data_IF_905681192743
#
_entry.id   IF_905681192743
#
_cell.length_a   1.000
_cell.length_b   1.000
_cell.length_c   1.000
_cell.angle_alpha   90.00
_cell.angle_beta   90.00
_cell.angle_gamma   90.00
#
_symmetry.space_group_name_H-M   'P 1'
#
loop_
_entity.id
_entity.type
_entity.pdbx_description
1 polymer ?
#
# COMPACT_ATOMS: atom_id res chain seq x y z
N UNK A 1 6.16 7.06 3.81
CA UNK A 1 7.46 7.18 3.64
C UNK A 1 8.36 7.26 4.98
N UNK A 2 8.14 7.65 5.87
CA UNK A 2 8.46 7.90 7.05
C UNK A 2 8.48 6.34 8.05
N UNK A 3 7.19 5.57 8.35
CA UNK A 3 6.82 4.55 8.64
C UNK A 3 8.28 3.58 8.16
N UNK A 4 8.45 3.61 6.93
CA UNK A 4 9.37 2.57 5.94
C UNK A 4 10.81 3.02 6.75
N UNK A 5 10.94 3.97 6.65
CA UNK A 5 12.71 4.56 7.17
C UNK A 5 12.60 3.97 8.43
N UNK A 6 11.28 4.32 8.92
CA UNK A 6 11.59 3.56 10.68
C UNK A 6 11.66 2.41 10.78
N UNK A 7 11.19 1.66 10.08
CA UNK A 7 10.71 -0.16 9.89
C UNK A 7 12.67 -0.17 9.38
N UNK A 8 13.33 0.43 8.53
CA UNK A 8 14.42 -0.22 8.14
C UNK A 8 15.24 0.37 9.32
N UNK A 9 15.55 1.30 10.09
CA UNK A 9 16.29 2.21 11.52
C UNK A 9 16.08 0.99 12.25
N UNK A 10 15.03 0.68 12.73
CA UNK A 10 14.57 -0.69 14.12
C UNK A 10 15.34 -2.04 13.40
N UNK A 11 15.09 -2.06 12.31
CA UNK A 11 15.85 -3.17 11.88
C UNK A 11 17.80 -3.12 11.61
N UNK A 12 18.29 -2.19 11.83
CA UNK A 12 19.60 -1.54 11.62
C UNK A 12 19.87 -1.78 13.17
N UNK A 13 18.95 -1.21 14.07
CA UNK A 13 19.12 -1.53 15.45
C UNK A 13 19.44 -2.69 15.73
N UNK A 14 17.79 -3.66 15.84
CA UNK A 14 18.62 -5.11 16.31
C UNK A 14 19.43 -5.73 15.36
N UNK A 15 19.90 -5.29 14.73
CA UNK A 15 21.23 -5.84 14.26
C UNK A 15 22.88 -5.20 14.44
N UNK A 16 22.14 -4.28 15.72
CA UNK A 16 23.26 -3.80 15.88
C UNK A 16 24.43 -2.80 15.09
N UNK A 17 23.78 -2.14 14.02
CA UNK A 17 24.26 -1.37 12.54
C UNK A 17 24.46 0.10 13.26
N UNK A 18 22.95 0.66 13.50
CA UNK A 18 23.05 1.70 14.17
C UNK A 18 23.05 1.63 16.14
N UNK A 19 23.20 2.66 17.24
CA UNK A 19 22.98 2.34 17.89
C UNK A 19 21.55 1.93 18.37
N UNK A 20 21.23 1.63 19.55
CA UNK A 20 19.72 1.19 19.58
C UNK A 20 19.27 2.51 20.70
N UNK A 21 17.88 3.09 20.09
CA UNK A 21 17.16 3.82 20.58
C UNK A 21 17.22 5.20 19.12
N UNK A 22 17.59 4.86 18.33
CA UNK A 22 17.57 5.95 17.39
C UNK A 22 16.06 6.07 16.18
N UNK A 23 15.92 4.66 16.14
CA UNK A 23 14.15 4.37 15.29
C UNK A 23 13.36 4.98 16.33
N UNK A 24 13.38 5.12 18.18
CA UNK A 24 12.20 5.88 18.67
C UNK A 24 12.56 7.34 19.09
N UNK A 25 13.71 7.51 19.00
CA UNK A 25 14.21 8.79 18.97
C UNK A 25 13.85 9.84 17.51
N UNK A 26 14.07 9.02 16.55
CA UNK A 26 13.56 9.95 14.90
C UNK A 26 11.60 9.67 15.28
N UNK A 27 11.15 8.32 15.32
CA UNK A 27 9.58 8.39 15.70
C UNK A 27 9.21 9.63 16.40
N UNK A 28 9.43 10.22 17.86
CA UNK A 28 9.45 11.04 18.37
C UNK A 28 9.20 12.35 17.80
N UNK A 29 10.05 12.61 17.20
CA UNK A 29 10.69 13.86 16.55
C UNK A 29 10.27 14.53 15.45
N UNK A 30 9.94 13.02 14.58
CA UNK A 30 9.82 13.30 13.05
C UNK A 30 8.25 13.76 12.88
N UNK A 31 8.13 14.70 12.10
CA UNK A 31 6.84 15.37 11.93
C UNK A 31 7.01 16.18 10.58
N UNK A 32 5.64 15.33 9.95
CA UNK A 32 5.66 16.25 8.36
C UNK A 32 5.61 17.15 8.19
N UNK A 33 5.82 17.77 7.22
CA UNK A 33 5.29 19.64 7.04
C UNK A 33 5.57 19.76 5.56
N UNK A 34 4.56 19.54 4.99
CA UNK A 34 4.65 19.14 3.26
C UNK A 34 5.05 20.62 2.69
N UNK A 35 4.77 21.56 3.13
CA UNK A 35 4.90 23.42 3.04
C UNK A 35 6.39 23.72 3.21
N UNK A 36 7.24 22.78 4.15
CA UNK A 36 8.67 22.90 4.19
C UNK A 36 9.27 21.68 3.39
N UNK A 37 8.68 20.79 3.00
CA UNK A 37 9.29 19.66 1.82
C UNK A 37 9.32 20.18 0.89
N UNK A 38 8.07 20.67 0.33
CA UNK A 38 8.02 21.90 -0.98
C UNK A 38 9.16 22.66 -1.33
N UNK A 39 9.50 23.92 -0.40
CA UNK A 39 10.17 24.77 0.19
C UNK A 39 11.80 24.44 -0.41
N UNK A 40 12.10 22.66 0.34
CA UNK A 40 13.23 22.57 0.28
C UNK A 40 13.66 21.35 -1.47
N UNK A 41 12.60 20.99 -1.78
CA UNK A 41 12.02 20.86 -3.17
C UNK A 41 12.87 21.39 -4.33
N UNK A 42 12.07 22.19 -4.21
CA UNK A 42 12.34 23.49 -5.34
C UNK A 42 14.24 23.76 -5.54
N UNK A 43 14.71 23.81 -4.39
CA UNK A 43 15.98 23.67 -4.29
C UNK A 43 16.81 22.81 -4.55
N UNK A 44 16.38 21.64 -4.21
CA UNK A 44 17.34 19.90 -4.43
C UNK A 44 17.04 19.36 -5.97
N UNK A 45 15.73 20.20 -6.04
CA UNK A 45 15.22 19.25 -7.14
C UNK A 45 14.89 17.47 -6.77
N UNK A 46 14.64 17.10 -6.24
CA UNK A 46 14.46 15.52 -5.79
C UNK A 46 13.58 15.63 -4.31
N UNK A 47 12.74 14.82 -4.46
CA UNK A 47 11.38 14.75 -3.88
C UNK A 47 11.68 14.02 -2.14
N UNK A 48 12.45 12.94 -2.41
CA UNK A 48 13.30 12.05 -1.75
C UNK A 48 14.33 12.65 -0.28
N UNK A 49 14.67 13.46 -1.28
CA UNK A 49 16.03 14.51 -0.47
C UNK A 49 15.34 15.31 0.79
N UNK A 50 14.52 16.30 -0.02
CA UNK A 50 13.53 17.40 -0.06
C UNK A 50 12.79 16.98 1.55
N UNK A 51 12.33 15.43 1.44
CA UNK A 51 11.41 15.25 2.63
C UNK A 51 12.39 14.54 3.43
N UNK A 52 13.69 13.73 3.37
CA UNK A 52 14.89 13.65 4.61
C UNK A 52 15.21 14.73 5.70
N UNK A 53 15.43 15.64 3.94
CA UNK A 53 16.17 16.77 5.06
C UNK A 53 15.09 17.93 6.32
N UNK A 54 13.86 17.28 5.47
CA UNK A 54 12.69 18.48 6.27
C UNK A 54 12.96 17.69 7.77
N UNK A 55 12.92 16.17 7.85
CA UNK A 55 12.81 15.29 8.99
C UNK A 55 14.16 15.53 9.71
N UNK A 56 15.44 15.82 8.77
CA UNK A 56 16.23 16.03 9.87
C UNK A 56 16.53 17.02 10.41
N UNK A 57 15.76 18.42 10.04
CA UNK A 57 15.75 19.65 10.42
C UNK A 57 14.95 19.73 12.29
N UNK A 58 14.55 18.45 12.10
CA UNK A 58 13.17 18.10 13.28
C UNK A 58 13.96 16.78 14.43
N UNK A 59 14.27 15.94 13.88
CA UNK A 59 15.15 15.10 14.23
C UNK A 59 16.55 15.61 15.06
N UNK A 60 17.40 16.36 13.87
CA UNK A 60 18.89 16.57 14.57
C UNK A 60 19.65 15.39 14.29
N UNK A 61 21.14 15.20 14.75
CA UNK A 61 21.92 14.33 14.75
C UNK A 61 21.94 13.17 14.35
N UNK A 62 20.62 12.33 14.99
CA UNK A 62 20.27 11.07 14.80
C UNK A 62 19.48 10.80 13.25
N UNK A 63 19.24 12.04 12.42
CA UNK A 63 18.65 11.83 11.39
C UNK A 63 20.01 11.33 9.94
N UNK A 64 20.91 11.19 10.35
CA UNK A 64 22.00 10.53 9.75
C UNK A 64 22.28 9.08 9.66
N UNK A 65 21.35 8.61 10.73
CA UNK A 65 20.58 6.80 10.78
C UNK A 65 19.84 6.73 9.46
N UNK A 66 18.69 7.30 9.05
CA UNK A 66 18.01 7.55 8.06
C UNK A 66 18.60 7.28 6.50
N UNK A 67 17.75 6.89 5.98
CA UNK A 67 18.37 6.14 4.03
C UNK A 67 19.28 5.43 4.27
N UNK A 68 19.86 5.14 5.09
CA UNK A 68 21.41 4.50 5.14
C UNK A 68 21.34 2.91 4.04
N UNK A 69 22.28 3.37 3.26
CA UNK A 69 21.95 2.33 2.03
C UNK A 69 21.45 1.88 1.53
N UNK A 70 19.85 2.82 1.30
CA UNK A 70 18.48 2.23 0.64
C UNK A 70 18.59 3.41 -0.44
N UNK A 71 17.47 2.92 -1.46
CA UNK A 71 17.51 4.06 -2.73
C UNK A 71 16.06 4.94 -2.28
N UNK A 72 15.76 5.66 -3.01
CA UNK A 72 14.30 6.46 -3.08
C UNK A 72 13.31 5.38 -3.61
N UNK A 73 13.33 4.41 -4.36
CA UNK A 73 12.52 3.35 -4.63
C UNK A 73 12.75 2.57 -3.66
N UNK A 74 13.61 2.30 -3.13
CA UNK A 74 12.92 1.47 -1.78
C UNK A 74 11.88 2.22 -0.95
N UNK A 75 11.89 3.02 -0.43
CA UNK A 75 10.98 3.96 0.31
C UNK A 75 9.85 4.17 -0.86
N UNK A 76 9.74 4.82 -1.85
CA UNK A 76 8.52 5.01 -2.55
C UNK A 76 7.58 3.91 -2.92
N UNK A 77 8.20 2.66 -3.67
CA UNK A 77 7.51 1.84 -4.41
C UNK A 77 6.87 0.88 -3.22
N UNK A 78 7.71 0.43 -1.65
CA UNK A 78 7.21 0.14 -0.50
C UNK A 78 5.94 1.17 0.21
N UNK A 79 5.96 2.66 0.03
CA UNK A 79 5.55 3.25 0.53
C UNK A 79 3.84 2.97 -0.21
N UNK A 80 3.85 3.14 -1.42
CA UNK A 80 3.05 3.12 -2.63
C UNK A 80 2.30 1.66 -2.14
N UNK A 81 3.20 0.58 -2.84
CA UNK A 81 2.26 -0.91 -2.29
C UNK A 81 1.61 -0.88 -0.83
N UNK A 82 2.28 -0.47 0.01
CA UNK A 82 1.13 -0.20 1.59
C UNK A 82 -0.04 0.64 1.58
N UNK A 83 0.14 2.11 0.37
CA UNK A 83 -1.21 2.52 0.25
C UNK A 83 -2.10 2.33 -0.75
N UNK A 84 -1.68 1.61 -1.84
CA UNK A 84 -2.31 0.83 -2.33
C UNK A 84 -3.00 -0.25 -1.90
N UNK A 85 -2.61 -1.27 -0.68
CA UNK A 85 -3.05 -2.40 0.16
C UNK A 85 -4.11 -1.98 1.04
N UNK A 86 -3.73 -0.73 1.57
CA UNK A 86 -4.80 0.23 2.88
C UNK A 86 -5.42 0.30 2.18
N UNK A 87 -5.75 1.30 0.84
CA UNK A 87 -6.90 1.14 -0.18
C UNK A 87 -8.01 0.11 -0.57
N UNK A 88 -7.12 -0.98 -1.15
CA UNK A 88 -7.94 -2.10 -1.68
C UNK A 88 -8.71 -2.85 -0.62
N UNK A 89 -8.29 -2.55 1.11
CA UNK A 89 -9.16 -3.52 1.91
C UNK A 89 -9.89 -2.30 2.36
N UNK A 90 -10.04 -1.12 2.32
CA UNK A 90 -11.55 -0.11 2.00
C UNK A 90 -11.93 -0.70 1.04
N UNK A 91 -12.02 -1.15 -0.12
CA UNK A 91 -12.84 -1.28 -1.37
C UNK A 91 -13.42 -3.16 -1.25
N UNK A 92 -12.44 -3.68 -0.85
CA UNK A 92 -13.15 -5.32 -0.24
C UNK A 92 -13.92 -4.85 1.07
N UNK A 93 -14.34 -4.27 2.26
CA UNK A 93 -15.17 -4.52 2.60
C UNK A 93 -16.45 -3.45 2.01
N UNK A 94 -15.93 -2.64 1.47
CA UNK A 94 -17.29 -2.01 0.42
C UNK A 94 -17.98 -2.68 -0.65
N UNK A 95 -17.28 -3.81 -1.22
CA UNK A 95 -17.80 -4.93 -2.02
C UNK A 95 -18.33 -5.86 -1.22
N UNK A 96 -18.00 -5.90 -0.10
CA UNK A 96 -18.70 -7.08 0.71
C UNK A 96 -20.34 -5.90 1.14
N UNK A 97 -20.50 -5.12 1.28
CA UNK A 97 -21.25 -4.62 1.92
C UNK A 97 -22.52 -4.23 0.66
N UNK A 98 -21.82 -3.94 -0.32
CA UNK A 98 -22.73 -4.05 -1.76
C UNK A 98 -23.07 -5.46 -1.81
N UNK A 99 -22.43 -7.10 -2.37
CA UNK A 99 -22.40 -8.28 -2.19
C UNK A 99 -23.49 -8.88 -1.03
N UNK A 100 -24.03 -8.20 0.12
CA UNK A 100 -24.74 -8.42 0.95
C UNK A 100 -26.05 -8.02 0.86
N UNK A 101 -26.38 -6.38 0.38
CA UNK A 101 -27.10 -5.89 0.07
C UNK A 101 -27.81 -5.85 -1.12
N UNK A 102 -27.06 -6.26 -2.22
CA UNK A 102 -27.56 -7.12 -3.51
C UNK A 102 -28.59 -8.59 -3.01
N UNK A 103 -27.48 -9.32 -2.21
CA UNK A 103 -28.29 -10.38 -1.98
C UNK A 103 -29.59 -10.57 -1.52
N UNK A 104 -29.77 -9.57 -0.63
CA UNK A 104 -31.09 -9.06 0.29
C UNK A 104 -32.14 -8.75 -0.72
N UNK A 105 -31.64 -7.80 -1.68
CA UNK A 105 -32.58 -7.01 -2.67
C UNK A 105 -32.95 -8.21 -3.67
N UNK A 106 -32.34 -8.94 -3.93
CA UNK A 106 -32.54 -10.03 -4.97
C UNK A 106 -33.59 -10.99 -4.06
N UNK A 107 -33.36 -11.33 -2.91
CA UNK A 107 -34.30 -12.18 -2.35
C UNK A 107 -35.86 -11.92 -2.13
N UNK A 108 -35.79 -10.40 -2.09
CA UNK A 108 -36.52 -9.49 -1.85
C UNK A 108 -37.50 -9.49 -3.25
N UNK A 109 -37.04 -9.32 -4.38
CA UNK A 109 -37.69 -9.06 -5.60
C UNK A 109 -37.69 -9.94 -6.36
N UNK A 110 -37.24 -11.35 -6.10
CA UNK A 110 -36.88 -12.44 -6.74
C UNK A 110 -38.37 -12.67 -7.84
N UNK A 111 -39.63 -12.14 -7.29
CA UNK A 111 -40.91 -12.31 -8.17
C UNK A 111 -41.62 -11.18 -8.48
N UNK A 112 -40.59 -10.04 -8.72
CA UNK A 112 -41.35 -8.61 -9.13
C UNK A 112 -40.63 -8.86 -10.51
N UNK A 113 -42.03 -8.80 -10.68
CA UNK A 113 -41.69 -8.41 -12.76
C UNK A 113 -41.48 -7.08 -12.96
N UNK A 114 -40.69 -7.22 -14.47
CA UNK A 114 -39.82 -6.46 -15.10
C UNK A 114 -39.59 -6.46 -16.50
N UNK A 115 -39.48 -5.21 -17.44
CA UNK A 115 -39.02 -5.67 -18.61
C UNK A 115 -37.31 -6.14 -18.94
N UNK A 116 -37.41 -7.23 -19.39
CA UNK A 116 -36.01 -7.22 -19.86
C UNK A 116 -36.19 -6.15 -21.16
N UNK A 117 -34.53 -6.03 -21.77
CA UNK A 117 -33.97 -5.00 -22.54
C UNK A 117 -33.01 -5.29 -23.29
N UNK A 118 -33.15 -5.29 -25.00
CA UNK A 118 -31.83 -5.37 -25.46
C UNK A 118 -32.27 -4.54 -26.95
N UNK A 119 -30.85 -4.04 -27.17
CA UNK A 119 -30.73 -3.66 -28.29
C UNK A 119 -31.74 -1.72 -27.77
N UNK A 120 -31.81 -1.46 -27.12
CA UNK A 120 -33.27 -0.17 -26.27
C UNK A 120 -33.96 -0.22 -26.44
N UNK A 121 -34.76 -1.94 -27.02
CA UNK A 121 -35.77 -1.77 -26.69
C UNK A 121 -36.70 -3.10 -25.79
N UNK A 122 -37.78 -3.46 -25.92
CA UNK A 122 -38.45 -4.49 -24.90
C UNK A 122 -38.33 -5.82 -25.40
N UNK A 123 -37.85 -6.23 -24.43
CA UNK A 123 -37.63 -7.89 -24.86
C UNK A 123 -38.56 -8.73 -23.96
N UNK A 124 -37.91 -9.74 -23.48
CA UNK A 124 -38.69 -10.80 -22.60
C UNK A 124 -38.95 -10.43 -21.41
N UNK A 125 -40.01 -10.72 -20.68
CA UNK A 125 -40.25 -10.24 -19.01
C UNK A 125 -39.45 -11.27 -18.23
N UNK A 126 -38.28 -10.13 -17.78
CA UNK A 126 -37.99 -10.95 -16.39
C UNK A 126 -38.02 -10.59 -15.17
N UNK A 127 -37.52 -10.73 -14.02
CA UNK A 127 -37.70 -10.57 -12.77
C UNK A 127 -36.68 -9.42 -12.46
N UNK A 128 -36.96 -8.14 -11.20
CA UNK A 128 -35.83 -7.83 -10.91
C UNK A 128 -34.86 -8.00 -9.98
N UNK A 129 -35.35 -9.26 -9.47
CA UNK A 129 -33.96 -9.66 -8.33
C UNK A 129 -33.19 -10.68 -9.71
N UNK A 130 -33.66 -11.42 -10.77
CA UNK A 130 -32.65 -12.08 -11.33
C UNK A 130 -31.62 -10.92 -12.39
N UNK A 131 -32.22 -9.28 -12.76
CA UNK A 131 -31.92 -8.47 -13.02
C UNK A 131 -30.46 -7.94 -12.03
N UNK A 132 -30.97 -7.97 -10.53
CA UNK A 132 -29.90 -7.94 -9.73
C UNK A 132 -28.68 -9.18 -9.35
N UNK A 133 -29.13 -10.10 -9.73
CA UNK A 133 -28.28 -11.64 -9.30
C UNK A 133 -27.28 -11.37 -10.52
N UNK A 134 -27.59 -11.00 -11.81
CA UNK A 134 -25.68 -10.81 -12.60
C UNK A 134 -25.62 -9.38 -12.18
N UNK A 135 -26.07 -8.44 -11.41
CA UNK A 135 -24.90 -7.64 -10.88
C UNK A 135 -24.13 -8.41 -9.43
N UNK A 136 -24.57 -8.98 -8.60
CA UNK A 136 -24.23 -9.88 -7.49
C UNK A 136 -22.92 -10.41 -8.09
N UNK A 137 -23.23 -11.71 -9.28
CA UNK A 137 -22.28 -12.54 -9.74
C UNK A 137 -21.00 -11.79 -10.69
N UNK A 138 -20.70 -10.57 -10.68
CA UNK A 138 -20.24 -9.77 -11.72
C UNK A 138 -19.13 -8.67 -10.23
N UNK A 139 -19.84 -8.29 -9.15
CA UNK A 139 -19.17 -7.95 -8.05
C UNK A 139 -18.21 -9.16 -7.27
N UNK A 140 -18.96 -10.26 -7.34
CA UNK A 140 -18.83 -11.88 -6.46
C UNK A 140 -17.36 -11.76 -7.36
N UNK A 141 -17.12 -11.59 -8.75
CA UNK A 141 -15.91 -11.91 -9.77
C UNK A 141 -15.31 -10.45 -9.80
N UNK A 142 -15.24 -9.55 -8.95
CA UNK A 142 -14.34 -8.34 -9.03
C UNK A 142 -13.73 -7.96 -7.65
N UNK A 143 -14.42 -9.06 -6.59
CA UNK A 143 -13.93 -8.84 -5.28
C UNK A 143 -13.15 -10.34 -5.66
N UNK A 144 -12.58 -11.62 -5.90
CA UNK A 144 -11.63 -12.23 -5.90
C UNK A 144 -10.66 -11.44 -6.56
N UNK A 145 -10.70 -10.75 -7.98
CA UNK A 145 -10.10 -10.25 -8.96
C UNK A 145 -9.04 -9.17 -8.06
N UNK A 146 -9.96 -8.12 -7.62
CA UNK A 146 -8.92 -7.04 -6.30
C UNK A 146 -8.36 -7.89 -5.25
N UNK A 147 -8.60 -9.46 -4.40
CA UNK A 147 -8.08 -10.22 -3.91
C UNK A 147 -6.73 -10.30 -4.41
N UNK A 148 -6.75 -10.79 -5.70
CA UNK A 148 -5.65 -11.32 -5.99
C UNK A 148 -4.92 -10.06 -6.57
N UNK A 149 -5.12 -8.82 -7.25
CA UNK A 149 -3.98 -7.49 -6.79
C UNK A 149 -3.50 -7.02 -5.95
N UNK A 150 -4.54 -7.29 -4.61
CA UNK A 150 -4.14 -7.10 -3.22
C UNK A 150 -2.49 -8.39 -3.11
N UNK A 151 -2.70 -9.37 -3.75
CA UNK A 151 -1.54 -9.79 -3.46
C UNK A 151 -0.31 -9.92 -3.85
N UNK A 152 -0.39 -9.46 -5.42
CA UNK A 152 0.15 -8.93 -6.29
C UNK A 152 1.10 -7.40 -5.91
N UNK A 153 0.60 -6.98 -5.66
CA UNK A 153 0.96 -5.61 -5.00
C UNK A 153 1.33 -5.47 -3.36
N UNK A 154 1.32 -6.60 -2.72
CA UNK A 154 1.75 -6.63 -1.61
C UNK A 154 3.32 -6.68 -1.04
N UNK A 155 4.15 -6.33 -1.87
CA UNK A 155 5.51 -6.42 -1.75
C UNK A 155 6.11 -5.19 -0.91
N UNK A 156 7.17 -5.57 -0.59
CA UNK A 156 8.51 -4.38 0.15
C UNK A 156 9.50 -5.08 -0.71
N UNK A 157 10.43 -4.05 -1.09
CA UNK A 157 11.78 -4.20 -2.00
C UNK A 157 12.81 -3.37 -0.97
N UNK A 158 13.77 -3.43 0.31
CA UNK A 158 14.85 -2.80 0.43
C UNK A 158 15.86 -3.26 -0.08
N UNK A 159 16.80 -3.14 -1.21
CA UNK A 159 17.67 -4.02 -1.40
C UNK A 159 18.47 -2.96 -2.24
N UNK A 160 18.82 -1.39 -2.35
CA UNK A 160 19.63 -0.56 -2.76
C UNK A 160 19.24 -0.44 -4.18
N UNK A 161 20.14 0.64 -4.64
CA UNK A 161 19.95 1.13 -5.91
C UNK A 161 19.54 0.55 -7.08
N UNK A 162 20.10 -1.03 -7.12
CA UNK A 162 20.13 -2.23 -7.88
C UNK A 162 19.80 -3.46 -7.88
N UNK A 163 19.36 -3.28 -6.52
CA UNK A 163 18.73 -4.57 -6.27
C UNK A 163 19.77 -5.57 -5.41
N UNK A 164 21.05 -5.52 -5.45
CA UNK A 164 21.97 -6.39 -5.08
C UNK A 164 22.57 -6.25 -3.70
N UNK A 165 22.03 -5.57 -3.14
CA UNK A 165 22.23 -5.14 -1.33
C UNK A 165 23.69 -4.70 -1.16
N UNK A 166 24.47 -4.04 -1.73
CA UNK A 166 25.91 -3.70 -2.05
C UNK A 166 26.07 -2.64 -0.41
N UNK A 167 24.87 -2.39 0.13
CA UNK A 167 25.26 -1.39 0.89
C UNK A 167 24.09 -1.72 2.29
N UNK A 168 23.60 -2.79 1.86
CA UNK A 168 22.29 -3.24 3.02
C UNK A 168 22.72 -5.01 3.40
N UNK A 169 22.19 -5.17 4.62
CA UNK A 169 22.38 -6.21 5.09
C UNK A 169 20.80 -7.17 4.55
N UNK A 170 20.35 -8.17 3.73
CA UNK A 170 18.94 -8.55 3.06
C UNK A 170 18.64 -8.67 4.40
N UNK A 171 18.57 -9.26 5.93
CA UNK A 171 18.10 -9.51 6.57
C UNK A 171 17.23 -8.29 6.97
N UNK A 172 17.34 -6.64 6.86
CA UNK A 172 17.15 -6.03 7.45
C UNK A 172 16.09 -5.28 6.17
N UNK A 173 15.86 -5.86 5.22
CA UNK A 173 14.81 -5.71 4.23
C UNK A 173 13.40 -6.77 4.88
N UNK A 174 13.88 -8.33 4.89
CA UNK A 174 13.15 -9.33 5.69
C UNK A 174 12.03 -8.98 6.78
N UNK A 175 13.18 -8.23 7.73
CA UNK A 175 12.90 -7.51 9.32
C UNK A 175 11.88 -7.06 9.04
N UNK A 176 11.99 -5.36 7.78
CA UNK A 176 10.79 -4.32 7.42
C UNK A 176 9.50 -4.91 6.95
N UNK A 177 9.81 -6.21 6.11
CA UNK A 177 8.36 -6.84 5.24
C UNK A 177 7.67 -7.21 6.38
N UNK A 178 8.45 -7.80 7.72
CA UNK A 178 7.57 -8.40 8.65
C UNK A 178 6.53 -7.36 9.37
N UNK A 179 6.94 -6.00 9.64
CA UNK A 179 5.80 -5.11 10.14
C UNK A 179 5.40 -4.40 9.20
N UNK A 180 5.58 -4.39 8.09
CA UNK A 180 4.75 -3.81 6.96
C UNK A 180 3.78 -4.23 6.28
N UNK A 181 3.31 -5.63 6.78
CA UNK A 181 2.45 -6.90 6.56
C UNK A 181 2.38 -6.72 4.49
N UNK A 182 3.83 -6.60 4.02
CA UNK A 182 3.83 -7.06 2.97
C UNK A 182 4.85 -8.36 2.75
N UNK A 183 4.91 -9.13 1.51
CA UNK A 183 5.60 -9.90 1.24
C UNK A 183 6.94 -9.53 0.67
N UNK A 184 7.78 -10.21 0.40
CA UNK A 184 9.51 -9.88 0.21
C UNK A 184 9.14 -10.36 -1.48
N UNK A 185 9.53 -9.86 -2.38
CA UNK A 185 9.50 -9.42 -4.08
C UNK A 185 10.26 -10.88 -3.87
N UNK A 186 9.24 -12.04 -5.04
CA UNK A 186 9.84 -12.77 -5.66
C UNK A 186 10.82 -12.33 -6.54
N UNK A 187 12.25 -12.49 -6.04
CA UNK A 187 13.16 -11.51 -6.83
C UNK A 187 13.83 -12.94 -7.02
N UNK A 188 13.68 -13.08 -9.05
CA UNK A 188 14.40 -14.01 -9.49
C UNK A 188 15.49 -13.96 -8.72
N UNK A 189 16.26 -15.07 -7.63
CA UNK A 189 17.37 -15.42 -6.80
C UNK A 189 17.74 -16.23 -8.61
N UNK A 190 18.73 -15.10 -9.62
CA UNK A 190 19.91 -15.16 -10.25
C UNK A 190 20.99 -15.75 -9.47
#
# INVERSE_FOLDING_TARGET
>A
ETEIELHAAKAMEKFKIIPSGVASKIRKKSKIDVKRIDQIERKTKHDVIAFLTSIAEKVGPDAKYLHQGMTSSDILDTCFNVQLKQSANILLKDLDNILISLKKKIKKYQNTFTIGRSHGIHAEPITFGLKLATFYEEFKRNKLRLKSAINEISTCAISGAVGTYAHLNPSIEKYAVSYTHLTLPTSVTV
#
